data_IF_038280175119
#
_entry.id   IF_038280175119
#
_cell.length_a   1.000
_cell.length_b   1.000
_cell.length_c   1.000
_cell.angle_alpha   90.00
_cell.angle_beta   90.00
_cell.angle_gamma   90.00
#
_symmetry.space_group_name_H-M   'P 1'
#
loop_
_entity.id
_entity.type
_entity.pdbx_description
1 polymer ?
#
# COMPACT_ATOMS: atom_id res chain seq x y z
N UNK A 1 0.15 8.61 11.46
CA UNK A 1 1.12 9.80 10.89
C UNK A 1 0.81 9.61 9.41
N UNK A 2 1.06 11.16 9.02
CA UNK A 2 0.56 11.20 7.83
C UNK A 2 2.00 11.59 6.70
N UNK A 3 2.10 11.06 5.56
CA UNK A 3 3.06 10.98 4.87
C UNK A 3 2.47 12.02 3.52
N UNK A 4 3.12 13.07 2.87
CA UNK A 4 2.67 13.88 1.65
C UNK A 4 3.18 12.99 0.06
N UNK A 5 2.82 12.13 -0.73
CA UNK A 5 3.29 12.25 -1.90
C UNK A 5 3.87 13.10 -2.54
N UNK A 6 5.39 13.16 -2.68
CA UNK A 6 6.26 13.28 -3.78
C UNK A 6 5.93 13.06 -5.17
N UNK A 7 6.58 14.26 -6.20
CA UNK A 7 6.99 13.50 -7.67
C UNK A 7 7.84 12.96 -7.76
N UNK A 8 7.52 11.73 -8.25
CA UNK A 8 7.18 10.19 -8.76
C UNK A 8 7.64 9.17 -8.20
N UNK A 9 7.26 9.26 -6.18
CA UNK A 9 6.83 8.75 -5.38
C UNK A 9 6.08 7.30 -5.89
N UNK A 10 6.29 6.14 -5.22
CA UNK A 10 4.98 4.87 -5.41
C UNK A 10 5.05 4.58 -4.18
N UNK A 11 3.93 3.47 -4.07
CA UNK A 11 3.66 2.94 -2.80
C UNK A 11 4.93 2.00 -1.66
N UNK A 12 5.69 1.51 -3.11
CA UNK A 12 6.71 0.63 -2.46
C UNK A 12 7.86 1.71 -1.59
N UNK A 13 7.89 2.47 -2.95
CA UNK A 13 8.98 3.25 -2.32
C UNK A 13 8.73 4.08 -1.06
N UNK A 14 7.55 4.65 -0.72
CA UNK A 14 7.53 5.12 0.26
C UNK A 14 7.33 4.07 1.31
N UNK A 15 6.87 2.84 1.75
CA UNK A 15 6.91 1.86 2.20
C UNK A 15 8.11 1.29 2.46
N UNK A 16 9.37 1.15 2.25
CA UNK A 16 10.63 1.39 2.34
C UNK A 16 11.41 2.08 2.79
N UNK A 17 10.98 3.39 3.44
CA UNK A 17 11.18 4.33 4.37
C UNK A 17 11.63 3.97 5.42
N UNK A 18 12.29 4.23 6.32
CA UNK A 18 12.24 3.74 7.81
C UNK A 18 11.46 4.24 8.54
N UNK A 19 10.89 6.10 8.21
CA UNK A 19 10.01 6.30 9.09
C UNK A 19 8.78 6.10 8.65
N UNK A 20 8.46 5.05 7.43
CA UNK A 20 7.29 4.59 7.69
C UNK A 20 7.01 3.32 8.06
N UNK A 21 7.76 2.11 7.12
CA UNK A 21 7.59 0.79 7.54
C UNK A 21 9.07 0.29 7.74
N UNK A 22 9.89 0.73 6.62
CA UNK A 22 11.59 0.12 6.46
C UNK A 22 11.33 -1.17 5.99
N UNK A 23 10.26 -1.39 4.72
CA UNK A 23 9.85 -2.65 4.29
C UNK A 23 8.90 -2.45 3.29
N UNK A 24 9.57 -2.27 2.03
CA UNK A 24 8.93 -1.99 0.33
C UNK A 24 7.78 -3.08 0.23
N UNK A 25 7.59 -4.04 1.29
CA UNK A 25 6.81 -5.26 0.82
C UNK A 25 5.79 -4.38 1.65
N UNK A 26 5.76 -3.54 2.42
CA UNK A 26 4.37 -3.63 3.40
C UNK A 26 3.59 -2.10 1.97
N UNK A 27 3.84 -2.14 1.06
CA UNK A 27 3.48 -0.90 0.74
C UNK A 27 1.69 -1.28 0.10
N UNK A 28 0.99 -2.70 0.86
CA UNK A 28 -0.15 -2.61 0.21
C UNK A 28 -1.09 -2.21 1.80
N UNK A 29 -0.36 -2.11 2.71
CA UNK A 29 -0.55 -1.61 3.83
C UNK A 29 -1.14 0.16 3.57
N UNK A 30 -0.42 0.84 2.88
CA UNK A 30 -0.76 2.00 2.89
C UNK A 30 -1.97 2.10 1.98
N UNK A 31 -1.99 1.10 0.62
CA UNK A 31 -3.08 1.04 -0.06
C UNK A 31 -4.34 0.78 0.73
N UNK A 32 -4.47 -0.49 1.71
CA UNK A 32 -5.57 -0.56 2.35
C UNK A 32 -5.86 0.75 3.62
N UNK A 33 -4.92 1.38 4.19
CA UNK A 33 -5.44 2.43 4.66
C UNK A 33 -5.93 3.72 3.84
N UNK A 34 -5.08 4.01 2.94
CA UNK A 34 -5.87 5.13 2.01
C UNK A 34 -6.72 4.51 0.82
N UNK A 35 -7.18 3.47 0.71
CA UNK A 35 -8.45 2.81 -0.21
C UNK A 35 -9.26 3.90 -0.60
N UNK A 36 -10.26 4.65 0.02
CA UNK A 36 -10.85 5.27 -0.16
C UNK A 36 -10.33 6.65 -1.26
N UNK A 37 -9.26 6.99 -1.33
CA UNK A 37 -8.39 8.00 -1.91
C UNK A 37 -7.46 7.06 -3.30
N UNK A 38 -7.00 6.08 -2.90
CA UNK A 38 -6.34 5.24 -3.85
C UNK A 38 -6.86 4.71 -4.77
N UNK A 39 -7.39 4.80 -5.91
CA UNK A 39 -8.28 3.77 -6.60
C UNK A 39 -7.37 2.91 -7.29
N UNK A 40 -6.43 3.08 -7.85
CA UNK A 40 -5.12 2.38 -8.63
C UNK A 40 -3.90 2.53 -7.66
N UNK A 41 -2.74 1.30 -7.26
CA UNK A 41 -2.11 1.65 -6.27
C UNK A 41 -1.07 2.05 -7.89
N UNK A 42 -0.98 2.12 -8.38
CA UNK A 42 0.07 2.51 -9.25
C UNK A 42 0.16 3.92 -9.69
N UNK A 43 -1.27 4.49 -9.34
CA UNK A 43 -1.35 5.89 -9.98
C UNK A 43 -1.54 6.27 -8.45
N UNK A 44 -0.64 6.65 -7.70
CA UNK A 44 -0.67 7.90 -6.89
C UNK A 44 -0.14 9.17 -7.38
N UNK A 45 -0.85 10.56 -7.45
CA UNK A 45 -0.75 11.67 -7.73
C UNK A 45 -0.29 12.29 -6.51
N UNK A 46 1.21 13.29 -7.42
CA UNK A 46 1.89 13.85 -5.93
C UNK A 46 0.71 15.23 -5.06
N UNK A 47 1.41 14.78 -3.49
CA UNK A 47 0.12 16.02 -2.93
C UNK A 47 -0.36 15.13 -2.53
N UNK A 48 -1.04 14.02 -3.15
CA UNK A 48 -1.87 13.03 -1.70
C UNK A 48 -1.25 13.18 -0.71
N UNK A 49 -2.57 13.07 0.10
CA UNK A 49 -1.69 12.99 2.03
C UNK A 49 -2.47 11.01 2.40
N UNK A 50 -1.10 10.22 2.56
CA UNK A 50 -1.17 8.98 2.84
C UNK A 50 -1.41 9.19 4.28
N UNK A 51 -2.44 8.02 5.42
CA UNK A 51 -2.99 8.23 6.62
C UNK A 51 -1.59 6.83 6.98
N UNK A 52 -0.65 6.76 7.46
CA UNK A 52 0.08 5.37 7.94
C UNK A 52 -0.22 4.90 9.01
N UNK A 53 -1.00 3.74 9.28
CA UNK A 53 -0.92 3.22 10.53
C UNK A 53 0.65 2.87 10.86
N UNK A 54 1.06 3.24 12.33
CA UNK A 54 2.07 3.01 12.42
C UNK A 54 2.58 1.23 13.34
N UNK A 55 1.62 0.96 13.67
CA UNK A 55 1.08 -0.38 14.09
C UNK A 55 0.44 -1.24 13.81
N UNK A 56 1.01 -1.68 12.38
CA UNK A 56 -0.11 -3.11 11.80
C UNK A 56 0.15 -4.40 12.37
N UNK A 57 -0.92 -5.10 12.71
CA UNK A 57 -0.71 -6.59 13.08
C UNK A 57 0.67 -7.31 12.59
N UNK A 58 0.94 -8.39 12.75
CA UNK A 58 1.57 -9.30 12.80
C UNK A 58 1.25 -10.07 11.45
N UNK A 59 -0.21 -10.41 11.27
CA UNK A 59 -1.09 -10.99 10.59
C UNK A 59 -1.16 -9.77 9.10
N UNK A 60 -1.91 -8.56 9.26
CA UNK A 60 -1.56 -7.52 8.52
C UNK A 60 0.13 -7.21 7.55
N UNK A 61 0.75 -7.41 7.93
CA UNK A 61 2.41 -7.24 7.79
C UNK A 61 2.37 -8.20 6.89
N UNK A 62 2.43 -10.18 7.04
CA UNK A 62 2.44 -11.08 6.61
C UNK A 62 1.87 -10.82 5.02
N UNK A 63 0.15 -10.80 5.50
CA UNK A 63 -0.68 -10.15 4.41
C UNK A 63 -0.63 -9.55 3.42
N UNK A 64 0.63 -8.58 3.68
CA UNK A 64 0.82 -7.32 2.55
C UNK A 64 1.99 -8.34 2.39
N UNK A 65 3.33 -8.86 2.53
CA UNK A 65 4.24 -9.13 2.14
C UNK A 65 3.73 -10.56 0.94
N UNK A 66 3.10 -11.25 1.43
CA UNK A 66 2.17 -12.15 0.53
C UNK A 66 1.70 -11.29 -0.80
N UNK A 67 0.97 -9.89 -0.48
CA UNK A 67 0.33 -9.83 -1.80
C UNK A 67 1.30 -9.11 -2.60
N UNK A 68 2.53 -8.33 -2.03
CA UNK A 68 3.28 -7.65 -2.64
C UNK A 68 4.26 -8.80 -3.24
N UNK A 69 4.32 -10.03 -3.09
CA UNK A 69 5.21 -11.10 -3.58
C UNK A 69 4.83 -11.63 -4.79
N UNK A 70 3.10 -11.46 -5.14
CA UNK A 70 2.38 -12.49 -5.99
C UNK A 70 1.56 -11.64 -6.77
N UNK A 71 1.99 -10.09 -6.83
CA UNK A 71 1.46 -8.96 -7.35
C UNK A 71 1.52 -9.14 -8.92
N UNK A 72 2.89 -9.89 -8.92
CA UNK A 72 3.73 -9.71 -10.68
C UNK A 72 3.13 -9.15 -11.75
N UNK A 73 3.45 -8.98 -12.91
CA UNK A 73 3.42 -8.11 -13.72
C UNK A 73 1.60 -8.35 -14.62
N UNK A 74 1.50 -9.41 -14.69
CA UNK A 74 0.04 -9.37 -15.20
C UNK A 74 -1.11 -9.51 -13.80
N UNK A 75 -2.50 -8.46 -14.44
CA UNK A 75 -3.03 -8.49 -13.66
C UNK A 75 -3.10 -8.11 -11.85
N UNK A 76 -2.24 -7.08 -11.94
CA UNK A 76 -2.24 -6.60 -11.00
C UNK A 76 -3.55 -5.83 -10.09
N UNK A 77 -4.34 -4.96 -11.04
CA UNK A 77 -5.54 -3.92 -10.25
C UNK A 77 -6.19 -5.27 -10.01
N UNK A 78 -6.42 -6.88 -10.75
CA UNK A 78 -7.35 -7.38 -10.16
C UNK A 78 -6.97 -7.88 -8.64
N UNK A 79 -5.55 -8.22 -8.63
CA UNK A 79 -5.24 -9.03 -7.77
C UNK A 79 -5.19 -7.73 -6.02
N UNK A 80 -4.69 -6.69 -6.55
CA UNK A 80 -5.04 -5.22 -5.86
C UNK A 80 -6.88 -5.27 -5.18
N UNK A 81 -7.87 -5.54 -5.87
CA UNK A 81 -9.07 -5.67 -5.58
C UNK A 81 -9.32 -7.00 -4.56
N UNK A 82 -8.41 -8.04 -4.61
CA UNK A 82 -8.66 -9.43 -3.43
C UNK A 82 -8.26 -9.01 -2.90
N UNK A 83 -7.27 -8.21 -2.97
CA UNK A 83 -6.76 -7.89 -1.34
C UNK A 83 -6.94 -7.17 -0.76
N UNK A 84 -7.96 -5.94 -1.25
CA UNK A 84 -8.74 -5.51 -0.21
C UNK A 84 -9.94 -5.82 0.00
N UNK A 85 -10.52 -7.09 -0.74
CA UNK A 85 -11.84 -7.73 -0.58
C UNK A 85 -11.99 -8.52 0.75
N UNK A 86 -10.55 -8.73 1.46
CA UNK A 86 -10.16 -9.51 2.13
C UNK A 86 -10.50 -8.70 3.80
N UNK A 87 -10.53 -7.70 3.36
CA UNK A 87 -10.55 -6.70 4.87
C UNK A 87 -12.32 -5.74 4.34
N UNK A 88 -12.77 -6.45 3.87
CA UNK A 88 -14.13 -6.25 3.60
C UNK A 88 -14.46 -4.21 2.74
N UNK A 89 -13.41 -4.13 2.51
CA UNK A 89 -13.28 -2.87 1.55
C UNK A 89 -13.18 -2.48 0.28
N UNK A 90 -13.75 -3.18 -0.55
CA UNK A 90 -14.35 -3.70 -2.33
C UNK A 90 -14.89 -4.41 -2.23
#
# INVERSE_FOLDING_TARGET
MVYTVSKNDNLWDIAAKQSVYGDPFLWPLLLKTNVKHIHNADMIPPGLTLMIDPQPSPQDREAARQHAKHRGDTARQTKDASYLHRYGLR
#
